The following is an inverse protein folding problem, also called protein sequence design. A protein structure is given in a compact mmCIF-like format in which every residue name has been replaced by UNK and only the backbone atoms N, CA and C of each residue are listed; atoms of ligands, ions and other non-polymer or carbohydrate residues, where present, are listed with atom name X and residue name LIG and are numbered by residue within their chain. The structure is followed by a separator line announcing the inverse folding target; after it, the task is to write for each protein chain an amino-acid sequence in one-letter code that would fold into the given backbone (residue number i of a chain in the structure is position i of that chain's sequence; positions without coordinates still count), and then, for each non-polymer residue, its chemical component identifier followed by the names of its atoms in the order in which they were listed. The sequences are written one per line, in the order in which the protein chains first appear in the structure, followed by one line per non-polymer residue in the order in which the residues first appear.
data_IF_644316598667
#
_entry.id   IF_644316598667
#
_cell.length_a   1.000
_cell.length_b   1.000
_cell.length_c   1.000
_cell.angle_alpha   90.00
_cell.angle_beta   90.00
_cell.angle_gamma   90.00
#
_symmetry.space_group_name_H-M   'P 1'
#
loop_
_entity.id
_entity.type
_entity.pdbx_description
1 polymer ?
#
# COMPACT_ATOMS: atom_id res chain seq x y z
N UNK A 1 16.49 -6.38 -1.50
CA UNK A 1 16.26 -5.61 -2.64
C UNK A 1 14.95 -4.94 -2.43
N UNK A 2 14.42 -3.54 -1.43
CA UNK A 2 13.58 -3.14 -1.38
C UNK A 2 13.29 -2.46 -2.50
N UNK A 3 12.09 -2.94 -3.11
CA UNK A 3 11.58 -2.25 -4.36
C UNK A 3 10.30 -1.34 -4.25
N UNK A 4 10.90 -0.05 -3.71
CA UNK A 4 10.05 1.43 -3.65
C UNK A 4 9.35 1.79 -5.11
N UNK A 5 7.96 1.09 -4.93
CA UNK A 5 6.88 1.61 -5.95
C UNK A 5 6.45 2.66 -5.32
N UNK A 6 5.96 3.30 -5.64
CA UNK A 6 5.81 5.29 -5.76
C UNK A 6 4.41 5.00 -5.59
N UNK A 7 3.65 4.44 -4.82
CA UNK A 7 1.96 4.70 -4.36
C UNK A 7 2.02 5.96 -4.32
N UNK A 8 1.12 6.47 -4.59
CA UNK A 8 0.54 8.39 -4.31
C UNK A 8 -0.06 8.29 -3.28
N UNK A 9 -1.19 7.76 -3.04
CA UNK A 9 -2.06 7.85 -1.78
C UNK A 9 -1.28 6.70 -0.61
N UNK A 10 -0.52 5.97 -0.84
CA UNK A 10 -0.52 4.70 0.16
C UNK A 10 1.35 4.78 0.38
N UNK A 11 1.71 4.26 2.02
CA UNK A 11 2.72 4.57 2.18
C UNK A 11 2.92 3.00 2.81
N UNK A 12 4.16 1.89 2.23
CA UNK A 12 4.00 0.70 2.59
C UNK A 12 5.50 0.62 3.54
N UNK A 13 4.97 -0.57 4.26
CA UNK A 13 6.66 -0.52 4.83
C UNK A 13 6.64 -2.28 5.30
N UNK A 14 7.46 -3.15 5.17
CA UNK A 14 7.39 -4.38 5.78
C UNK A 14 8.57 -4.90 6.57
N UNK A 15 7.73 -5.26 7.84
CA UNK A 15 8.35 -5.74 8.62
C UNK A 15 8.74 -7.36 8.78
N UNK A 16 9.63 -7.92 8.39
CA UNK A 16 9.87 -9.70 8.45
C UNK A 16 8.13 -10.03 7.37
N UNK A 17 7.55 -10.90 7.93
CA UNK A 17 6.42 -11.25 7.61
C UNK A 17 5.42 -10.47 7.52
N UNK A 18 5.25 -9.12 8.18
CA UNK A 18 4.54 -8.36 8.15
C UNK A 18 4.17 -7.00 7.14
N UNK A 19 3.50 -6.82 6.63
CA UNK A 19 3.37 -5.67 5.32
C UNK A 19 1.99 -4.82 5.89
N UNK A 20 3.05 -3.32 5.86
CA UNK A 20 2.06 -2.23 6.94
C UNK A 20 1.51 -1.45 5.64
N UNK A 21 0.68 -1.04 5.65
CA UNK A 21 0.04 -0.34 4.73
C UNK A 21 -0.86 0.96 5.54
N UNK A 22 -0.55 1.90 5.05
CA UNK A 22 -1.01 3.18 5.41
C UNK A 22 -1.21 3.95 4.46
N UNK A 23 -2.67 4.60 4.54
CA UNK A 23 -3.27 6.03 3.29
C UNK A 23 -2.99 7.44 4.31
N UNK A 24 -2.34 7.76 3.56
CA UNK A 24 -1.76 8.95 4.08
C UNK A 24 -2.45 9.93 3.09
N UNK A 25 -3.59 10.18 3.52
CA UNK A 25 -4.42 11.75 2.45
C UNK A 25 -5.14 12.69 3.84
N UNK A 26 -4.20 13.53 4.85
CA UNK A 26 -4.99 13.59 5.49
C UNK A 26 -5.64 15.04 5.47
N UNK A 27 -5.38 15.76 4.44
CA UNK A 27 -5.97 16.64 3.67
C UNK A 27 -7.58 16.24 3.18
N UNK A 28 -7.93 15.05 2.78
CA UNK A 28 -9.51 14.74 2.57
C UNK A 28 -9.43 13.86 3.57
N UNK A 29 -9.59 13.17 5.13
CA UNK A 29 -9.57 13.08 5.91
C UNK A 29 -9.21 11.25 5.50
N UNK A 30 -8.46 11.07 4.72
CA UNK A 30 -7.76 9.37 4.55
C UNK A 30 -9.21 8.88 3.46
N UNK A 31 -10.17 10.18 2.84
CA UNK A 31 -11.24 9.53 2.23
C UNK A 31 -10.91 8.64 0.89
N UNK A 32 -11.28 7.25 0.68
CA UNK A 32 -11.42 6.60 -0.45
C UNK A 32 -11.41 7.00 -1.80
N UNK A 33 -10.48 7.18 -2.84
CA UNK A 33 -10.69 7.63 -4.21
C UNK A 33 -10.54 6.84 -5.03
N UNK A 34 -10.93 6.57 -6.01
CA UNK A 34 -10.81 5.32 -7.17
C UNK A 34 -9.23 4.92 -7.26
N UNK A 35 -8.57 6.18 -7.26
CA UNK A 35 -6.99 5.70 -7.43
C UNK A 35 -6.45 4.21 -6.01
N UNK A 36 -6.75 5.37 -5.05
CA UNK A 36 -6.45 4.50 -3.90
C UNK A 36 -7.03 3.00 -3.65
N UNK A 37 -7.90 2.95 -4.42
CA UNK A 37 -8.80 1.37 -4.08
C UNK A 37 -7.77 0.36 -5.17
N UNK A 38 -7.45 0.99 -6.57
CA UNK A 38 -6.92 0.10 -7.04
C UNK A 38 -5.50 -0.11 -7.00
N UNK A 39 -4.91 0.91 -6.43
CA UNK A 39 -3.18 0.66 -5.46
C UNK A 39 -3.23 -0.05 -4.46
N UNK A 40 -4.89 -0.15 -3.57
CA UNK A 40 -4.82 -0.83 -2.27
C UNK A 40 -4.94 -2.79 -2.92
N UNK A 41 -6.01 -2.89 -3.88
CA UNK A 41 -6.00 -3.97 -4.50
C UNK A 41 -4.94 -4.32 -5.28
N UNK A 42 -4.23 -3.86 -5.97
CA UNK A 42 -2.89 -4.45 -6.29
C UNK A 42 -1.71 -5.14 -5.37
N UNK A 43 -1.72 -3.97 -4.06
CA UNK A 43 -1.13 -3.70 -2.86
C UNK A 43 -1.19 -5.26 -2.23
N UNK A 44 -2.56 -5.51 -1.86
CA UNK A 44 -2.98 -6.76 -1.72
C UNK A 44 -2.81 -8.21 -2.56
N UNK A 45 -2.64 -8.21 -3.87
CA UNK A 45 -2.38 -9.22 -4.65
C UNK A 45 -0.61 -9.25 -4.77
N UNK A 46 -0.27 -8.31 -4.99
CA UNK A 46 1.24 -8.76 -4.07
C UNK A 46 1.87 -9.25 -2.95
N UNK A 47 1.26 -8.52 -1.88
CA UNK A 47 1.29 -9.54 -0.82
C UNK A 47 0.93 -11.10 -0.69
N UNK A 48 -0.14 -11.28 -1.32
CA UNK A 48 -0.77 -12.29 -1.47
C UNK A 48 0.29 -13.10 -2.24
N UNK A 49 0.83 -13.04 -3.55
CA UNK A 49 1.92 -13.57 -3.90
C UNK A 49 3.52 -13.69 -3.58
N UNK A 50 3.43 -12.68 -2.39
CA UNK A 50 4.78 -12.84 -1.37
C UNK A 50 5.15 -14.27 -1.16
N UNK A 51 5.65 -15.06 -1.09
CA UNK A 51 6.44 -16.20 -0.03
C UNK A 51 7.11 -15.81 1.20
N UNK A 52 6.91 -15.35 1.52
CA UNK A 52 8.31 -14.37 2.83
C UNK A 52 8.24 -15.15 4.00
#
# INVERSE_FOLDING_TARGET
MSTTRDYTDLFLEQDGAVLTITVDRPEVLNAQSRIMREELDQAFYDAAQDDS
#
